data_IF_101639575637
#
_entry.id   IF_101639575637
#
_cell.length_a   1.000
_cell.length_b   1.000
_cell.length_c   1.000
_cell.angle_alpha   90.00
_cell.angle_beta   90.00
_cell.angle_gamma   90.00
#
_symmetry.space_group_name_H-M   'P 1'
#
loop_
_entity.id
_entity.type
_entity.pdbx_description
1 polymer ?
#
# COMPACT_ATOMS: atom_id res chain seq x y z
N UNK A 1 -8.72 5.03 3.78
CA UNK A 1 -8.22 4.44 2.53
C UNK A 1 -7.26 4.70 2.67
N UNK A 2 -6.12 3.51 2.08
CA UNK A 2 -4.96 3.57 1.56
C UNK A 2 -4.75 3.63 0.24
N UNK A 3 -3.24 3.86 -0.46
CA UNK A 3 -3.03 4.02 -1.79
C UNK A 3 -1.83 3.52 -1.61
N UNK A 4 -1.30 3.07 -3.07
CA UNK A 4 -0.17 2.42 -2.83
C UNK A 4 0.61 3.41 -4.12
N UNK A 5 1.77 4.13 -4.02
CA UNK A 5 2.70 4.98 -4.73
C UNK A 5 2.75 5.12 -6.22
N UNK A 6 2.98 3.47 -6.23
CA UNK A 6 3.70 2.99 -7.63
C UNK A 6 2.11 1.78 -8.10
N UNK A 7 1.25 1.63 -7.58
CA UNK A 7 0.29 1.00 -7.67
C UNK A 7 -0.11 1.11 -9.75
N UNK A 8 -0.34 0.78 -10.46
CA UNK A 8 -0.05 0.60 -11.86
C UNK A 8 -1.55 0.26 -12.34
N UNK A 9 -2.24 -0.24 -11.55
CA UNK A 9 -3.65 -0.77 -12.12
C UNK A 9 -4.75 0.17 -11.43
N UNK A 10 -4.64 0.84 -10.35
CA UNK A 10 -5.29 2.31 -9.73
C UNK A 10 -4.59 3.63 -9.69
N UNK A 11 -4.65 4.32 -9.66
CA UNK A 11 -4.40 5.53 -9.81
C UNK A 11 -4.38 6.15 -8.69
N UNK A 12 -3.78 6.54 -7.54
CA UNK A 12 -3.63 7.06 -5.91
C UNK A 12 -3.90 8.12 -6.13
N UNK A 13 -4.07 9.00 -7.18
CA UNK A 13 -5.03 10.15 -7.01
C UNK A 13 -6.81 9.38 -7.18
N UNK A 14 -7.02 8.73 -7.65
CA UNK A 14 -8.37 8.74 -7.71
C UNK A 14 -9.08 7.94 -6.21
N UNK A 15 -7.67 7.59 -5.67
CA UNK A 15 -7.98 7.24 -4.26
C UNK A 15 -8.32 8.27 -3.34
N UNK A 16 -6.79 9.31 -3.73
CA UNK A 16 -7.33 10.42 -2.94
C UNK A 16 -8.87 11.39 -3.18
N UNK A 17 -8.70 11.66 -4.05
CA UNK A 17 -11.04 12.24 -4.82
C UNK A 17 -11.55 11.18 -3.81
N UNK A 18 -11.26 10.11 -3.81
CA UNK A 18 -12.53 8.79 -3.33
C UNK A 18 -12.32 9.36 -1.44
N UNK A 19 -11.27 9.83 -1.10
CA UNK A 19 -11.27 10.26 0.60
C UNK A 19 -11.62 11.58 0.50
N UNK A 20 -11.51 12.76 -0.03
CA UNK A 20 -11.84 13.48 -0.68
C UNK A 20 -13.15 13.90 -0.41
N UNK A 21 -14.23 12.57 -0.87
CA UNK A 21 -15.50 12.63 -0.40
C UNK A 21 -16.32 12.30 0.63
N UNK A 22 -15.38 11.63 1.24
CA UNK A 22 -16.03 10.88 2.68
C UNK A 22 -15.49 12.04 4.08
N UNK A 23 -16.53 12.29 5.18
CA UNK A 23 -16.31 13.19 6.06
C UNK A 23 -15.59 12.45 7.02
N UNK A 24 -15.43 11.32 7.05
CA UNK A 24 -14.45 10.31 8.27
C UNK A 24 -13.72 9.54 7.68
N UNK A 25 -12.54 9.71 7.00
CA UNK A 25 -11.82 9.36 6.32
C UNK A 25 -10.18 9.59 6.33
N UNK A 26 -9.53 8.73 6.60
CA UNK A 26 -8.20 8.83 6.71
C UNK A 26 -7.68 8.41 5.67
N UNK A 27 -6.68 9.33 4.79
CA UNK A 27 -5.67 8.71 3.29
C UNK A 27 -3.94 8.46 4.21
N UNK A 28 -3.58 7.42 3.33
CA UNK A 28 -2.14 6.90 3.76
C UNK A 28 -1.78 6.91 2.57
N UNK A 29 -0.58 7.09 1.68
CA UNK A 29 -0.02 6.69 0.49
C UNK A 29 1.18 6.26 1.12
N UNK A 30 1.77 4.99 0.43
CA UNK A 30 2.65 4.34 1.21
C UNK A 30 3.63 4.14 -0.30
N UNK A 31 4.82 4.64 -0.10
CA UNK A 31 6.32 4.89 -0.77
C UNK A 31 6.42 3.97 -1.86
N UNK A 32 7.16 3.41 -2.88
CA UNK A 32 7.43 2.70 -3.86
C UNK A 32 6.76 1.38 -3.60
N UNK A 33 5.29 1.20 -3.76
CA UNK A 33 4.70 0.14 -3.27
C UNK A 33 3.64 -0.09 -4.17
N UNK A 34 3.23 -1.17 -4.75
CA UNK A 34 2.30 -1.75 -6.02
C UNK A 34 1.06 -2.32 -5.43
N UNK A 35 0.07 -2.06 -6.75
CA UNK A 35 -0.76 -2.80 -6.27
C UNK A 35 -0.87 -4.09 -5.85
N UNK A 36 -0.17 -5.01 -6.12
CA UNK A 36 0.07 -6.58 -5.39
C UNK A 36 0.81 -6.41 -4.08
N UNK A 37 1.04 -5.31 -3.31
CA UNK A 37 1.86 -5.41 -2.26
C UNK A 37 0.58 -6.15 -0.94
N UNK A 38 -0.26 -5.80 -0.69
CA UNK A 38 -0.72 -6.10 0.59
C UNK A 38 -1.85 -7.32 0.49
N UNK A 39 -1.25 -8.30 -0.43
CA UNK A 39 -1.51 -9.69 -0.69
C UNK A 39 -0.56 -10.48 -0.12
N UNK A 40 -1.09 -12.12 0.31
CA UNK A 40 -0.32 -12.63 1.43
C UNK A 40 0.73 -13.74 0.31
N UNK A 41 0.67 -13.06 -0.90
CA UNK A 41 1.64 -14.22 -1.88
C UNK A 41 2.52 -13.14 -2.67
N UNK A 42 3.20 -12.24 -2.01
CA UNK A 42 3.99 -10.72 -2.56
C UNK A 42 4.62 -10.54 -1.91
N UNK A 43 5.15 -11.42 -0.34
CA UNK A 43 6.41 -11.70 0.23
C UNK A 43 7.24 -12.65 -0.67
N UNK A 44 6.28 -14.41 -1.32
CA UNK A 44 7.14 -14.98 -1.59
C UNK A 44 7.26 -14.75 -3.33
N UNK A 45 6.45 -13.82 -3.71
CA UNK A 45 7.01 -13.44 -5.11
C UNK A 45 8.13 -12.80 -5.35
N UNK A 46 8.10 -11.50 -4.42
CA UNK A 46 9.82 -10.97 -4.08
C UNK A 46 11.16 -11.66 -3.68
N UNK A 47 10.58 -13.01 -2.48
CA UNK A 47 11.91 -14.15 -2.47
C UNK A 47 12.05 -14.47 -3.89
N UNK A 48 11.49 -15.25 -4.93
CA UNK A 48 11.85 -15.61 -5.76
C UNK A 48 11.83 -14.56 -6.85
N UNK A 49 12.28 -13.23 -6.55
CA UNK A 49 12.52 -12.13 -7.94
C UNK A 49 11.30 -12.08 -8.99
N UNK A 50 9.76 -12.59 -8.78
CA UNK A 50 8.96 -12.08 -9.44
C UNK A 50 8.21 -13.60 -10.14
N UNK A 51 7.57 -13.53 -11.25
CA UNK A 51 6.69 -14.70 -11.30
C UNK A 51 6.86 -14.63 -12.76
N UNK A 52 8.38 -14.78 -13.14
CA UNK A 52 8.73 -14.95 -14.88
C UNK A 52 8.42 -16.08 -15.03
N UNK A 53 8.57 -17.37 -14.11
CA UNK A 53 7.99 -18.88 -14.46
C UNK A 53 7.14 -19.09 -15.21
N UNK A 54 6.08 -18.27 -14.56
CA UNK A 54 4.61 -18.87 -15.14
C UNK A 54 4.11 -17.86 -16.21
N UNK A 55 5.10 -17.16 -17.11
CA UNK A 55 4.66 -15.96 -18.24
C UNK A 55 4.25 -16.99 -19.13
N UNK A 56 4.67 -17.89 -19.60
CA UNK A 56 4.17 -18.79 -21.09
C UNK A 56 2.65 -19.06 -20.35
N UNK A 57 2.56 -19.74 -19.35
CA UNK A 57 1.06 -20.39 -18.50
C UNK A 57 -0.17 -19.46 -18.54
N UNK A 58 0.58 -18.52 -17.80
CA UNK A 58 -0.73 -16.98 -17.22
C UNK A 58 -0.54 -16.31 -18.14
N UNK A 59 0.08 -15.41 -19.20
CA UNK A 59 0.18 -14.38 -19.70
C UNK A 59 0.84 -13.62 -19.41
N UNK A 60 1.02 -12.36 -20.05
CA UNK A 60 2.38 -10.89 -19.89
C UNK A 60 1.46 -10.48 -18.57
N UNK A 61 -0.05 -10.03 -18.90
CA UNK A 61 -0.84 -8.89 -18.63
C UNK A 61 -1.17 -9.48 -16.85
N UNK A 62 -1.69 -11.17 -16.63
CA UNK A 62 -1.59 -11.80 -15.47
C UNK A 62 -0.25 -11.42 -14.54
N UNK A 63 0.74 -11.34 -15.23
CA UNK A 63 2.24 -11.77 -14.77
C UNK A 63 2.23 -9.84 -13.96
N UNK A 64 2.12 -9.15 -15.06
CA UNK A 64 2.58 -7.96 -14.85
C UNK A 64 1.77 -7.19 -13.33
N UNK A 65 0.29 -7.54 -13.52
CA UNK A 65 -0.36 -7.02 -12.67
C UNK A 65 -0.13 -8.14 -11.11
N UNK A 66 0.16 -9.26 -11.09
CA UNK A 66 0.99 -9.86 -9.97
C UNK A 66 1.71 -9.44 -9.62
N UNK A 67 2.73 -9.12 -9.84
CA UNK A 67 4.61 -8.63 -9.41
C UNK A 67 4.35 -6.93 -9.66
N UNK A 68 2.71 -6.35 -9.87
CA UNK A 68 2.90 -4.98 -8.87
C UNK A 68 3.36 -4.65 -7.58
N UNK A 69 4.33 -4.25 -7.49
CA UNK A 69 5.11 -3.95 -5.96
C UNK A 69 5.73 -5.20 -5.52
N UNK A 70 5.09 -6.31 -6.11
CA UNK A 70 6.62 -7.61 -5.52
C UNK A 70 7.70 -7.79 -5.92
N UNK A 71 8.17 -6.94 -6.89
CA UNK A 71 9.93 -7.51 -7.01
C UNK A 71 10.93 -6.91 -6.13
N UNK A 72 11.85 -6.98 -6.22
CA UNK A 72 13.19 -6.88 -5.83
C UNK A 72 13.59 -5.24 -5.04
N UNK A 73 13.34 -4.51 -6.28
CA UNK A 73 13.36 -2.93 -6.25
C UNK A 73 12.07 -2.32 -5.20
N UNK A 74 10.72 -2.87 -5.35
CA UNK A 74 9.85 -2.08 -4.65
C UNK A 74 10.42 -2.61 -2.51
N UNK A 75 9.38 -1.50 -2.01
CA UNK A 75 9.29 -1.92 -0.81
C UNK A 75 9.11 -3.15 -0.40
N UNK A 76 9.62 -3.48 0.69
CA UNK A 76 9.54 -4.91 1.48
C UNK A 76 8.08 -5.47 2.14
N UNK A 77 7.33 -6.03 1.07
CA UNK A 77 6.19 -6.61 1.23
C UNK A 77 5.68 -6.62 2.68
N UNK A 78 6.64 -7.66 3.19
CA UNK A 78 6.30 -7.96 5.18
C UNK A 78 6.14 -6.29 5.63
N UNK A 79 6.89 -5.48 5.21
CA UNK A 79 6.84 -4.37 6.39
C UNK A 79 5.49 -3.47 5.71
N UNK A 80 5.37 -3.60 4.11
CA UNK A 80 3.78 -3.29 4.30
C UNK A 80 2.57 -3.60 4.51
N UNK A 81 2.81 -5.11 4.96
CA UNK A 81 1.68 -5.90 5.28
C UNK A 81 1.76 -5.53 7.15
N UNK A 82 2.82 -5.20 7.74
CA UNK A 82 3.15 -5.22 9.04
C UNK A 82 2.35 -3.80 9.15
N UNK A 83 2.79 -2.49 8.66
CA UNK A 83 2.50 -1.40 8.53
C UNK A 83 0.68 -1.39 8.24
N UNK A 84 0.11 -2.12 7.13
CA UNK A 84 -1.40 -2.39 7.23
C UNK A 84 -1.95 -2.74 8.19
N UNK A 85 -1.25 -4.18 8.84
CA UNK A 85 -2.19 -4.44 10.16
C UNK A 85 -2.02 -3.50 11.44
N UNK A 86 -1.41 -2.61 11.42
CA UNK A 86 -1.50 -1.77 12.71
C UNK A 86 -3.15 -0.96 11.84
N UNK A 87 -2.52 -0.30 10.95
CA UNK A 87 -4.02 0.70 10.22
C UNK A 87 -5.67 0.06 10.65
N UNK A 88 -5.06 -1.62 9.86
CA UNK A 88 -6.38 -2.25 10.35
C UNK A 88 -7.37 -2.41 11.48
N UNK A 89 -6.09 -2.70 12.38
CA UNK A 89 -6.22 -3.63 13.56
C UNK A 89 -6.97 -2.10 14.61
N UNK A 90 -6.33 -1.10 14.10
CA UNK A 90 -6.81 -0.12 14.89
C UNK A 90 -7.78 0.95 14.33
N UNK A 91 -8.13 0.73 13.16
CA UNK A 91 -9.64 1.52 12.52
C UNK A 91 -10.70 -0.09 12.84
N UNK A 92 -10.49 -1.40 13.23
CA UNK A 92 -11.53 -2.44 13.50
C UNK A 92 -11.84 -2.10 14.93
N UNK A 93 -10.51 -2.00 16.05
CA UNK A 93 -11.00 -1.67 17.27
C UNK A 93 -11.80 0.07 17.51
N UNK A 94 -11.25 0.75 17.13
CA UNK A 94 -11.93 1.50 16.94
C UNK A 94 -13.67 1.83 16.41
N UNK A 95 -14.05 1.04 15.50
CA UNK A 95 -15.16 0.66 14.39
C UNK A 95 -16.00 0.18 15.25
N UNK A 96 -15.31 -0.89 16.38
CA UNK A 96 -16.14 -1.57 16.83
C UNK A 96 -16.50 -1.09 18.71
N UNK A 97 -16.22 0.15 18.60
CA UNK A 97 -15.81 0.69 19.96
C UNK A 97 -15.06 -0.14 21.21
N UNK A 98 -14.23 -0.77 21.02
CA UNK A 98 -13.52 -2.01 21.53
C UNK A 98 -11.87 -0.97 22.19
N UNK A 99 -12.25 -0.15 22.47
CA UNK A 99 -10.59 0.80 23.01
C UNK A 99 -11.47 1.82 24.01
N UNK A 100 -11.00 2.10 25.17
CA UNK A 100 -11.16 2.60 26.21
C UNK A 100 -11.00 4.45 26.12
N UNK A 101 -9.94 4.57 24.98
CA UNK A 101 -9.99 6.18 24.27
C UNK A 101 -10.02 6.22 22.68
N UNK A 102 -9.80 6.98 22.28
CA UNK A 102 -9.75 7.15 20.75
C UNK A 102 -8.34 6.65 20.41
N UNK A 103 -8.43 5.99 18.83
CA UNK A 103 -7.00 6.16 18.48
C UNK A 103 -6.65 7.27 17.46
N UNK A 104 -5.59 7.76 17.96
CA UNK A 104 -5.33 9.03 17.15
C UNK A 104 -3.97 7.93 16.32
N UNK A 105 -4.16 7.71 15.23
CA UNK A 105 -3.15 7.29 14.08
C UNK A 105 -2.55 8.24 12.98
N UNK A 106 -1.75 8.64 13.21
CA UNK A 106 -1.23 9.36 12.40
C UNK A 106 0.01 9.05 11.77
N UNK A 107 0.82 9.74 11.05
CA UNK A 107 1.97 9.59 9.95
C UNK A 107 3.13 8.52 10.53
N UNK A 108 3.70 9.05 11.96
CA UNK A 108 4.45 8.54 12.99
C UNK A 108 4.41 7.26 12.91
N UNK A 109 3.16 6.23 12.62
CA UNK A 109 3.19 4.92 13.27
C UNK A 109 4.28 4.09 11.80
N UNK A 110 4.83 5.09 11.12
CA UNK A 110 5.14 4.58 10.16
C UNK A 110 6.72 3.68 10.40
N UNK A 111 7.11 4.70 11.65
CA UNK A 111 8.35 4.67 12.36
C UNK A 111 8.61 3.28 13.05
N UNK A 112 7.30 2.93 13.63
CA UNK A 112 7.19 1.43 14.15
C UNK A 112 7.77 0.46 13.24
N UNK A 113 7.76 0.37 12.48
CA UNK A 113 8.19 -0.58 11.25
C UNK A 113 9.46 -0.27 9.80
N UNK A 114 9.77 -1.02 10.43
CA UNK A 114 10.90 -1.16 9.93
C UNK A 114 10.92 -1.19 8.07
N UNK A 115 11.81 -0.42 7.34
CA UNK A 115 11.78 -0.93 5.39
C UNK A 115 10.29 -0.26 5.33
N UNK A 116 9.49 0.40 5.60
CA UNK A 116 8.16 1.17 4.91
C UNK A 116 8.35 2.31 5.17
N UNK A 117 7.52 3.21 4.02
CA UNK A 117 7.60 4.96 4.25
C UNK A 117 6.20 5.19 3.87
N UNK A 118 5.59 6.03 4.92
CA UNK A 118 4.71 6.79 4.10
C UNK A 118 4.61 7.98 3.10
N UNK A 119 4.56 7.69 2.34
CA UNK A 119 5.25 8.92 1.22
C UNK A 119 4.33 10.28 1.37
N UNK A 120 2.87 10.07 1.75
CA UNK A 120 1.58 11.27 2.14
C UNK A 120 0.68 10.61 3.25
N UNK A 121 0.33 11.37 4.45
CA UNK A 121 -0.62 11.59 5.24
C UNK A 121 -1.47 11.97 4.95
N UNK A 122 -2.75 11.87 4.61
CA UNK A 122 -4.10 13.61 4.40
C UNK A 122 -3.18 13.89 3.65
N UNK A 123 -2.58 14.10 2.76
CA UNK A 123 -1.74 14.96 2.23
C UNK A 123 -2.17 13.93 0.64
N UNK A 124 -2.44 14.94 -0.93
CA UNK A 124 -2.39 14.19 -2.42
C UNK A 124 -1.23 13.23 -2.59
N UNK A 125 -1.48 12.68 -3.01
CA UNK A 125 -0.26 12.01 -3.57
C UNK A 125 0.69 12.97 -4.56
N UNK A 126 1.96 12.69 -4.42
CA UNK A 126 2.73 13.75 -5.32
C UNK A 126 2.80 13.20 -6.56
N UNK A 127 2.51 13.72 -8.18
CA UNK A 127 2.35 13.41 -9.04
C UNK A 127 4.16 14.15 -9.57
N UNK A 128 4.88 12.83 -9.63
CA UNK A 128 6.38 12.55 -10.35
C UNK A 128 6.34 13.47 -11.63
N UNK A 129 6.11 14.56 -12.03
CA UNK A 129 6.28 15.12 -13.41
C UNK A 129 7.41 14.96 -14.17
N UNK A 130 7.16 13.86 -14.88
CA UNK A 130 8.43 13.71 -15.66
C UNK A 130 9.07 14.68 -16.37
N UNK A 131 10.10 15.62 -16.04
CA UNK A 131 10.98 16.31 -16.99
C UNK A 131 11.33 15.42 -17.78
N UNK A 132 10.63 15.35 -19.21
CA UNK A 132 11.22 15.01 -20.78
C UNK A 132 11.72 15.55 -21.00
#
# INVERSE_FOLDING_TARGET
MVAFENDALIDPASIWSLHQSLDNSVFVNIARTGHAAPIDACPLIQDRGGLTELREALGESVIRAGEDGCLPGDTDARAVQDLLRIFVTGFVYEALGLLAEPLNLTAEVADLVEGVEIRGFNEAPTVLIGEG
#
